data_IF_635952029929
#
_entry.id   IF_635952029929
#
_cell.length_a   1.000
_cell.length_b   1.000
_cell.length_c   1.000
_cell.angle_alpha   90.00
_cell.angle_beta   90.00
_cell.angle_gamma   90.00
#
_symmetry.space_group_name_H-M   'P 1'
#
loop_
_entity.id
_entity.type
_entity.pdbx_description
1 polymer ?
#
# COMPACT_ATOMS: atom_id res chain seq x y z
N UNK A 1 -23.87 -2.98 29.23
CA UNK A 1 -24.18 -2.57 27.87
C UNK A 1 -23.17 -1.17 27.45
N UNK A 2 -22.24 -1.50 27.19
CA UNK A 2 -20.83 -0.29 27.06
C UNK A 2 -20.43 -0.66 25.23
N UNK A 3 -21.55 -0.14 24.50
CA UNK A 3 -20.73 -0.74 22.93
C UNK A 3 -20.41 0.49 22.55
N UNK A 4 -19.05 0.40 22.58
CA UNK A 4 -17.90 1.86 22.56
C UNK A 4 -17.85 1.93 21.26
N UNK A 5 -18.40 2.74 20.34
CA UNK A 5 -17.03 3.79 19.72
C UNK A 5 -16.08 3.01 18.83
N UNK A 6 -17.09 2.63 17.10
CA UNK A 6 -16.72 1.91 16.12
C UNK A 6 -16.33 3.49 15.87
N UNK A 7 -15.35 4.07 15.82
CA UNK A 7 -14.96 4.51 14.57
C UNK A 7 -15.02 4.45 13.21
N UNK A 8 -16.38 4.71 11.91
CA UNK A 8 -16.22 4.07 10.65
C UNK A 8 -15.45 5.31 10.28
N UNK A 9 -14.39 4.85 9.65
CA UNK A 9 -13.50 5.66 8.56
C UNK A 9 -14.69 5.70 7.09
N UNK A 10 -15.47 7.11 7.35
CA UNK A 10 -16.04 7.48 6.45
C UNK A 10 -15.41 7.61 5.48
N UNK A 11 -15.74 6.41 4.24
CA UNK A 11 -15.60 7.20 2.82
C UNK A 11 -16.85 6.35 1.83
N UNK A 12 -17.45 7.34 1.34
CA UNK A 12 -18.20 7.61 0.34
C UNK A 12 -18.22 6.96 -0.73
N UNK A 13 -18.16 6.22 -1.89
CA UNK A 13 -17.76 6.04 -2.99
C UNK A 13 -17.81 7.23 -4.01
N UNK A 14 -17.37 7.35 -5.01
CA UNK A 14 -17.30 8.60 -6.22
C UNK A 14 -18.60 8.25 -6.58
N UNK A 15 -19.17 9.54 -6.08
CA UNK A 15 -20.43 10.66 -6.87
C UNK A 15 -19.84 11.01 -8.09
N UNK A 16 -20.81 10.47 -9.41
CA UNK A 16 -20.22 11.64 -10.80
C UNK A 16 -20.27 12.95 -10.63
N UNK A 17 -19.33 13.70 -10.40
CA UNK A 17 -19.23 15.20 -10.43
C UNK A 17 -18.26 15.43 -8.27
N UNK A 18 -17.65 14.24 -8.67
CA UNK A 18 -16.40 13.70 -7.73
C UNK A 18 -16.16 15.06 -6.85
N UNK A 19 -16.18 15.69 -5.51
CA UNK A 19 -15.49 15.73 -4.90
C UNK A 19 -15.09 15.00 -3.59
N UNK A 20 -13.18 15.44 -3.69
CA UNK A 20 -13.12 14.01 -2.51
C UNK A 20 -12.31 14.70 -1.69
N UNK A 21 -12.36 15.19 -0.41
CA UNK A 21 -11.85 15.57 0.51
C UNK A 21 -10.60 14.28 1.12
N UNK A 22 -9.53 14.72 0.57
CA UNK A 22 -8.24 13.74 1.53
C UNK A 22 -7.34 14.64 2.33
N UNK A 23 -7.68 14.01 3.27
CA UNK A 23 -6.73 15.05 4.18
C UNK A 23 -7.23 16.31 4.30
N UNK A 24 -8.33 16.86 4.15
CA UNK A 24 -8.25 18.03 3.82
C UNK A 24 -8.18 18.88 2.80
N UNK A 25 -7.37 18.23 1.80
CA UNK A 25 -6.95 18.96 0.14
C UNK A 25 -8.58 18.32 -0.98
N UNK A 26 -8.70 19.43 -1.04
CA UNK A 26 -9.48 19.61 -2.57
C UNK A 26 -8.61 18.79 -3.44
N UNK A 27 -9.05 17.57 -4.22
CA UNK A 27 -8.45 17.08 -5.66
C UNK A 27 -9.87 17.04 -6.37
N UNK A 28 -9.44 17.82 -7.20
CA UNK A 28 -10.63 17.48 -8.67
C UNK A 28 -9.57 17.21 -9.63
N UNK A 29 -10.53 16.53 -10.77
CA UNK A 29 -10.40 16.38 -11.94
C UNK A 29 -9.27 17.06 -12.46
N UNK A 30 -9.44 18.37 -12.92
CA UNK A 30 -8.79 19.28 -13.46
C UNK A 30 -7.62 19.76 -13.03
N UNK A 31 -7.36 19.35 -11.97
CA UNK A 31 -5.89 19.11 -11.03
C UNK A 31 -5.26 18.09 -11.93
N UNK A 32 -5.65 17.42 -12.46
CA UNK A 32 -4.97 16.82 -13.40
C UNK A 32 -3.94 17.43 -14.76
N UNK A 33 -4.91 17.90 -14.96
CA UNK A 33 -4.39 18.91 -16.33
C UNK A 33 -3.19 19.94 -15.87
N UNK A 34 -3.03 20.22 -14.51
CA UNK A 34 -1.58 20.99 -13.98
C UNK A 34 -0.13 20.15 -14.22
N UNK A 35 -0.49 19.48 -14.56
CA UNK A 35 1.01 18.33 -14.52
C UNK A 35 1.25 18.29 -15.97
N UNK A 36 2.46 17.72 -16.10
CA UNK A 36 3.18 17.69 -17.19
C UNK A 36 2.96 15.99 -17.61
N UNK A 37 1.96 16.04 -19.31
CA UNK A 37 1.72 14.87 -19.18
C UNK A 37 2.51 13.49 -19.05
N UNK A 38 3.69 13.60 -19.58
CA UNK A 38 4.76 12.72 -18.81
C UNK A 38 4.44 12.01 -17.36
N UNK A 39 3.73 12.90 -16.19
CA UNK A 39 3.53 12.61 -15.31
C UNK A 39 2.31 11.72 -15.15
N UNK A 40 1.67 12.04 -16.20
CA UNK A 40 0.38 11.30 -16.07
C UNK A 40 -0.05 10.01 -16.87
N UNK A 41 0.47 9.81 -17.97
CA UNK A 41 -0.11 9.49 -18.85
C UNK A 41 1.22 8.01 -19.08
N UNK A 42 0.84 7.14 -19.20
CA UNK A 42 1.74 5.64 -19.28
C UNK A 42 2.47 5.71 -21.10
N UNK A 43 3.63 6.02 -20.81
CA UNK A 43 3.80 6.40 -22.54
C UNK A 43 5.01 4.70 -22.77
N UNK A 44 4.46 4.52 -23.98
CA UNK A 44 5.24 2.84 -24.03
C UNK A 44 6.81 2.70 -24.36
N UNK A 45 7.27 3.62 -24.23
CA UNK A 45 8.73 3.56 -24.24
C UNK A 45 9.23 3.08 -22.74
N UNK A 46 10.15 2.21 -23.20
CA UNK A 46 11.09 1.99 -21.86
C UNK A 46 11.82 3.18 -20.89
N UNK A 47 11.34 3.46 -19.99
CA UNK A 47 11.70 5.02 -18.97
C UNK A 47 13.14 4.38 -19.01
N UNK A 48 13.95 5.25 -19.37
CA UNK A 48 15.10 5.01 -19.64
C UNK A 48 15.76 5.84 -17.92
N UNK A 49 16.35 5.44 -17.15
CA UNK A 49 17.06 6.04 -15.93
C UNK A 49 17.50 7.33 -16.07
N UNK A 50 17.99 8.06 -16.76
CA UNK A 50 18.22 9.42 -17.21
C UNK A 50 16.48 9.88 -17.44
N UNK A 51 15.25 9.53 -17.84
CA UNK A 51 14.18 9.69 -17.65
C UNK A 51 12.98 9.96 -16.41
N UNK A 52 13.87 8.35 -15.48
CA UNK A 52 13.43 8.54 -14.33
C UNK A 52 13.93 9.62 -13.31
N UNK A 53 15.20 9.85 -13.33
CA UNK A 53 16.07 10.84 -12.72
C UNK A 53 15.76 11.83 -13.04
N UNK A 54 15.18 12.17 -14.05
CA UNK A 54 14.63 14.13 -14.35
C UNK A 54 13.07 13.78 -13.81
N UNK A 55 12.39 12.90 -13.90
CA UNK A 55 10.98 12.84 -13.01
C UNK A 55 11.27 13.09 -11.82
N UNK A 56 12.48 12.01 -11.05
CA UNK A 56 12.62 12.38 -9.73
C UNK A 56 13.14 14.19 -9.53
N UNK A 57 13.84 14.98 -10.57
CA UNK A 57 14.24 15.86 -10.17
C UNK A 57 13.12 17.14 -10.38
N UNK A 58 12.14 17.03 -11.33
CA UNK A 58 10.50 17.47 -10.85
C UNK A 58 10.07 17.18 -9.64
N UNK A 59 9.95 16.31 -9.68
CA UNK A 59 8.81 15.98 -8.25
C UNK A 59 9.80 16.47 -7.26
N UNK A 60 10.77 16.19 -6.66
CA UNK A 60 11.47 16.99 -5.23
C UNK A 60 11.29 18.57 -5.27
N UNK A 61 11.24 19.07 -6.44
CA UNK A 61 11.25 20.67 -6.44
C UNK A 61 9.67 21.61 -6.44
N UNK A 62 8.63 20.18 -6.41
CA UNK A 62 7.36 20.55 -5.92
C UNK A 62 6.95 20.69 -4.87
N UNK A 63 5.50 21.19 -4.33
CA UNK A 63 4.32 21.37 -3.27
C UNK A 63 4.20 20.26 -2.48
N UNK A 64 4.21 20.21 -1.46
CA UNK A 64 3.53 19.06 -1.14
C UNK A 64 2.18 18.96 -1.27
N UNK A 65 1.79 20.10 -1.55
CA UNK A 65 -0.04 19.73 -2.22
C UNK A 65 -0.12 18.98 -3.29
N UNK A 66 0.83 20.05 -4.61
CA UNK A 66 1.43 19.04 -5.83
C UNK A 66 2.15 18.01 -6.06
N UNK A 67 2.95 17.45 -5.12
CA UNK A 67 2.92 15.64 -4.78
C UNK A 67 1.99 15.46 -4.84
N UNK A 68 1.02 15.69 -3.75
CA UNK A 68 0.11 15.09 -3.13
C UNK A 68 -1.19 14.61 -4.25
N UNK A 69 -1.47 15.93 -5.18
CA UNK A 69 -2.16 15.83 -6.03
C UNK A 69 -1.63 15.03 -7.18
N UNK A 70 -0.76 15.18 -7.39
CA UNK A 70 0.11 14.40 -8.42
C UNK A 70 0.04 12.34 -8.09
N UNK A 71 0.20 11.93 -6.95
CA UNK A 71 -0.26 11.09 -6.10
C UNK A 71 -1.15 10.55 -6.97
N UNK A 72 -2.50 10.83 -6.88
CA UNK A 72 -4.09 10.26 -7.35
C UNK A 72 -3.84 10.43 -9.00
N UNK A 73 -3.76 11.16 -9.61
CA UNK A 73 -3.51 11.02 -11.18
C UNK A 73 -1.86 10.34 -11.77
N UNK A 74 -1.23 9.98 -11.18
CA UNK A 74 0.43 9.66 -11.43
C UNK A 74 0.36 8.55 -12.19
N UNK A 75 0.95 8.50 -13.63
CA UNK A 75 1.53 7.32 -14.07
C UNK A 75 2.00 6.42 -13.43
N UNK A 76 2.58 5.19 -13.43
CA UNK A 76 3.22 3.98 -13.20
C UNK A 76 4.82 4.42 -12.37
N UNK A 77 5.49 5.38 -13.55
CA UNK A 77 6.68 5.53 -12.88
C UNK A 77 6.26 6.30 -11.82
N UNK A 78 5.68 7.36 -11.64
CA UNK A 78 6.05 8.67 -10.85
C UNK A 78 5.30 7.89 -9.49
N UNK A 79 4.32 6.79 -9.42
CA UNK A 79 3.87 6.12 -7.79
C UNK A 79 4.45 5.99 -7.57
N UNK A 80 5.37 4.63 -8.55
CA UNK A 80 7.06 4.24 -7.64
C UNK A 80 8.16 5.27 -7.18
N UNK A 81 7.49 6.23 -7.63
CA UNK A 81 8.78 7.36 -6.80
C UNK A 81 7.90 7.98 -5.50
N UNK A 82 7.00 8.48 -5.87
CA UNK A 82 5.94 9.03 -4.74
C UNK A 82 5.65 8.13 -3.46
N UNK A 83 5.39 6.73 -3.69
CA UNK A 83 5.40 6.13 -2.67
C UNK A 83 6.64 5.78 -1.88
N UNK A 84 7.60 6.47 -1.60
CA UNK A 84 8.86 6.82 -1.22
C UNK A 84 8.88 8.10 -0.17
N UNK A 85 7.98 9.00 -0.75
CA UNK A 85 8.21 10.05 -0.05
C UNK A 85 8.11 10.05 1.11
N UNK A 86 8.91 10.91 1.94
CA UNK A 86 9.27 10.66 3.60
C UNK A 86 7.78 10.99 4.35
N UNK A 87 6.99 12.43 3.24
CA UNK A 87 5.77 12.59 4.47
C UNK A 87 4.36 11.23 4.11
N UNK A 88 4.01 10.79 4.83
CA UNK A 88 3.20 9.92 5.37
C UNK A 88 1.65 10.31 3.88
N UNK A 89 1.39 11.13 4.10
CA UNK A 89 0.17 11.24 3.26
C UNK A 89 0.22 11.32 1.66
N UNK A 90 1.56 11.89 1.23
CA UNK A 90 2.29 11.47 0.13
C UNK A 90 2.05 9.97 -0.40
N UNK A 91 2.79 9.41 0.31
CA UNK A 91 2.90 7.54 -0.04
C UNK A 91 1.30 6.94 0.44
N UNK A 92 0.26 7.60 1.04
CA UNK A 92 -1.13 6.75 0.90
C UNK A 92 -1.72 7.54 -0.10
N UNK A 93 -1.42 8.74 -0.59
CA UNK A 93 -1.81 9.05 -1.42
C UNK A 93 -2.36 8.21 -3.15
N UNK A 94 -1.16 7.80 -3.07
CA UNK A 94 -0.68 6.82 -4.01
C UNK A 94 -1.25 5.70 -4.40
N UNK A 95 -1.90 4.63 -2.68
CA UNK A 95 -2.60 3.79 -2.29
C UNK A 95 -4.15 3.93 -2.86
N UNK A 96 -4.59 5.28 -3.43
CA UNK A 96 -6.19 6.08 -3.02
C UNK A 96 -6.17 6.11 -5.08
N UNK A 97 -4.94 6.25 -5.74
CA UNK A 97 -4.86 6.38 -7.20
C UNK A 97 -5.41 5.47 -8.18
N UNK A 98 -6.56 5.81 -8.70
CA UNK A 98 -7.45 4.75 -9.55
C UNK A 98 -7.03 3.87 -10.65
N UNK A 99 -5.80 4.57 -10.71
CA UNK A 99 -4.92 3.70 -11.72
C UNK A 99 -4.19 2.34 -11.20
N UNK A 100 -3.94 2.26 -9.88
CA UNK A 100 -3.03 1.07 -9.34
C UNK A 100 -3.87 -0.32 -8.96
N UNK A 101 -2.84 -0.92 -9.72
CA UNK A 101 -3.75 -2.44 -10.07
C UNK A 101 -3.04 -3.46 -8.50
N UNK A 102 -3.44 -4.71 -8.19
CA UNK A 102 -3.13 -5.60 -7.33
C UNK A 102 -1.79 -6.15 -7.48
N UNK A 103 -0.66 -5.97 -8.67
CA UNK A 103 0.05 -6.28 -9.05
C UNK A 103 1.16 -5.01 -8.56
N UNK A 104 0.62 -4.25 -8.89
CA UNK A 104 1.68 -2.92 -8.18
C UNK A 104 1.33 -3.00 -6.15
N UNK A 105 0.30 -3.19 -5.75
CA UNK A 105 -0.11 -3.02 -4.45
C UNK A 105 0.77 -4.28 -3.88
N UNK A 106 0.56 -5.80 -4.90
CA UNK A 106 1.52 -6.86 -3.86
C UNK A 106 3.39 -6.45 -3.86
N UNK A 107 3.57 -5.82 -4.95
CA UNK A 107 5.15 -5.46 -5.23
C UNK A 107 5.21 -4.42 -3.93
N UNK A 108 4.42 -3.65 -3.48
CA UNK A 108 4.40 -2.38 -2.60
C UNK A 108 4.34 -3.23 -0.83
N UNK A 109 3.55 -4.00 -1.06
CA UNK A 109 3.32 -4.96 0.22
C UNK A 109 4.89 -5.92 0.52
N UNK A 110 6.11 -6.26 -1.01
CA UNK A 110 6.81 -7.33 -0.60
C UNK A 110 8.36 -6.57 -0.29
N UNK A 111 7.53 -5.28 -0.23
CA UNK A 111 8.79 -3.90 -0.09
C UNK A 111 9.38 -4.17 1.79
N UNK A 112 10.54 -4.08 1.63
CA UNK A 112 10.59 -3.57 2.94
C UNK A 112 11.39 -2.14 2.96
N UNK A 113 11.64 -1.62 2.42
CA UNK A 113 11.98 -0.33 2.47
C UNK A 113 10.81 0.91 2.36
N UNK A 114 10.01 0.35 2.15
CA UNK A 114 8.75 1.73 2.12
C UNK A 114 7.89 1.58 3.57
N UNK A 115 8.16 2.79 3.66
CA UNK A 115 7.10 2.77 5.52
C UNK A 115 6.04 1.92 6.11
N UNK A 116 5.78 2.39 7.04
CA UNK A 116 5.12 1.05 7.83
C UNK A 116 3.88 1.44 8.03
N UNK A 117 3.34 2.73 7.15
CA UNK A 117 2.10 3.22 7.69
C UNK A 117 1.25 3.04 5.62
N UNK A 118 2.44 2.68 4.69
CA UNK A 118 1.96 2.13 3.43
C UNK A 118 1.78 0.59 3.81
N UNK A 119 2.38 0.03 4.19
CA UNK A 119 2.35 -1.53 4.41
C UNK A 119 1.11 -1.56 4.90
N UNK A 120 0.42 -0.75 6.39
CA UNK A 120 -0.38 -1.32 7.33
C UNK A 120 -1.67 -0.62 6.62
N UNK A 121 -1.57 0.59 5.44
CA UNK A 121 -2.53 0.76 5.15
C UNK A 121 -3.33 -0.59 4.19
N UNK A 122 -2.10 -0.67 3.33
CA UNK A 122 -2.69 -2.13 2.30
C UNK A 122 -3.25 -3.25 3.70
N UNK A 123 -2.35 -3.47 4.51
CA UNK A 123 -2.48 -4.28 5.38
C UNK A 123 -4.40 -3.96 5.89
N UNK A 124 -5.02 -2.84 6.03
CA UNK A 124 -5.96 -2.67 6.30
C UNK A 124 -7.68 -3.01 5.80
N UNK A 125 -6.91 -2.32 4.51
CA UNK A 125 -7.92 -2.29 3.22
C UNK A 125 -8.16 -4.02 2.69
N UNK A 126 -9.69 -4.25 2.78
CA UNK A 126 -10.20 -5.40 2.75
C UNK A 126 -9.95 -5.34 0.91
N UNK A 127 -9.72 -4.45 0.44
CA UNK A 127 -9.99 -4.51 -1.51
C UNK A 127 -8.79 -5.59 -1.92
N UNK A 128 -7.20 -5.10 -1.25
CA UNK A 128 -6.68 -5.92 -1.62
C UNK A 128 -5.92 -6.98 -0.70
N UNK A 129 -6.52 -7.27 0.11
CA UNK A 129 -6.61 -8.72 0.94
C UNK A 129 -7.29 -10.22 0.28
N UNK A 130 -7.52 -9.98 -0.71
CA UNK A 130 -8.37 -11.27 -1.60
C UNK A 130 -7.25 -12.74 -1.62
N UNK A 131 -6.45 -11.56 -2.42
CA UNK A 131 -5.28 -13.30 -2.99
C UNK A 131 -4.75 -13.66 -1.82
N UNK A 132 -4.04 -14.93 -1.82
CA UNK A 132 -3.00 -15.57 -1.53
C UNK A 132 -1.77 -14.80 -0.54
N UNK A 133 -1.07 -14.80 -2.32
CA UNK A 133 -0.32 -13.81 -2.58
C UNK A 133 0.44 -12.98 -1.66
N UNK A 134 -1.16 -11.91 -2.05
CA UNK A 134 -0.85 -11.12 -1.02
C UNK A 134 -0.74 -11.11 0.54
N UNK A 135 -1.94 -12.12 1.37
CA UNK A 135 -1.81 -12.45 2.75
C UNK A 135 -0.56 -12.74 2.94
N UNK A 136 0.02 -13.72 1.64
CA UNK A 136 1.68 -14.08 2.01
C UNK A 136 2.60 -12.44 2.29
N UNK A 137 2.49 -12.07 1.48
CA UNK A 137 3.54 -10.74 1.34
C UNK A 137 3.13 -10.02 2.95
N UNK A 138 2.17 -9.63 2.98
CA UNK A 138 1.79 -8.94 4.21
C UNK A 138 2.39 -9.57 5.54
N UNK A 139 2.36 -10.80 5.93
CA UNK A 139 2.78 -11.66 7.00
C UNK A 139 4.05 -11.86 6.95
N UNK A 140 4.83 -12.08 5.75
CA UNK A 140 6.44 -11.63 5.92
C UNK A 140 6.69 -10.52 5.98
N UNK A 141 6.24 -9.56 5.71
CA UNK A 141 6.36 -7.99 5.75
C UNK A 141 7.15 -7.74 7.11
N UNK A 142 8.06 -7.32 7.63
CA UNK A 142 8.54 -7.12 8.77
C UNK A 142 7.51 -6.00 9.76
N UNK A 143 7.62 -4.70 8.32
CA UNK A 143 6.34 -3.86 9.02
C UNK A 143 4.84 -3.55 8.51
N UNK A 144 4.56 -5.05 8.98
CA UNK A 144 2.79 -5.19 8.90
C UNK A 144 2.95 -5.31 10.39
N UNK A 145 1.68 -4.63 11.59
CA UNK A 145 1.78 -4.36 12.51
C UNK A 145 1.05 -6.39 12.84
N UNK A 146 1.96 -6.91 14.28
CA UNK A 146 1.82 -8.06 14.65
C UNK A 146 0.07 -8.46 14.38
N UNK A 147 -0.91 -7.74 14.89
CA UNK A 147 -2.16 -7.90 15.24
C UNK A 147 -2.97 -8.03 13.45
N UNK A 148 -2.52 -7.89 12.71
CA UNK A 148 -2.96 -7.86 11.56
C UNK A 148 -1.96 -9.29 10.87
N UNK A 149 -0.86 -9.34 10.88
CA UNK A 149 -0.64 -10.78 10.68
C UNK A 149 -0.86 -11.64 11.54
N UNK A 150 -0.89 -11.76 12.40
CA UNK A 150 -1.72 -12.52 13.44
C UNK A 150 -3.08 -13.18 12.89
N UNK A 151 -3.73 -12.32 12.22
CA UNK A 151 -5.26 -12.39 11.48
C UNK A 151 -5.52 -13.20 10.26
N UNK A 152 -3.60 -13.17 9.88
CA UNK A 152 -4.01 -13.43 8.53
C UNK A 152 -3.54 -15.32 8.30
N UNK A 153 -2.85 -15.51 9.57
CA UNK A 153 -2.06 -17.01 9.75
C UNK A 153 -2.99 -18.28 9.38
N UNK A 154 -4.43 -17.56 9.81
CA UNK A 154 -5.41 -19.20 9.29
C UNK A 154 -5.80 -19.21 7.99
N UNK A 155 -5.37 -18.02 6.79
CA UNK A 155 -4.97 -18.03 5.70
C UNK A 155 -4.21 -19.24 5.03
N UNK A 156 -3.06 -18.87 5.86
CA UNK A 156 -1.60 -19.57 4.61
C UNK A 156 -1.59 -21.01 4.49
N UNK A 157 -0.49 -21.69 3.89
CA UNK A 157 -0.65 -23.01 3.69
C UNK A 157 0.49 -23.46 4.62
N UNK A 158 0.44 -24.90 4.97
CA UNK A 158 1.60 -25.31 6.17
C UNK A 158 2.88 -25.43 5.59
N UNK A 159 3.22 -25.06 3.89
CA UNK A 159 4.67 -24.99 3.76
C UNK A 159 4.75 -23.89 4.40
N UNK A 160 4.28 -22.62 3.98
CA UNK A 160 4.33 -21.19 4.58
C UNK A 160 4.48 -20.79 5.54
N UNK A 161 3.81 -21.27 7.07
CA UNK A 161 3.51 -21.29 8.20
C UNK A 161 5.05 -21.78 8.54
N UNK A 162 5.34 -23.02 8.09
CA UNK A 162 7.05 -23.62 8.12
C UNK A 162 7.50 -22.67 8.11
N UNK A 163 7.81 -22.12 6.91
CA UNK A 163 8.62 -21.36 6.11
C UNK A 163 9.17 -20.10 7.31
N UNK A 164 7.60 -19.68 7.67
CA UNK A 164 7.26 -18.24 8.52
C UNK A 164 7.74 -18.11 9.61
N UNK A 165 8.12 -19.73 10.51
CA UNK A 165 8.20 -20.26 12.06
C UNK A 165 9.11 -20.34 11.99
N UNK A 166 10.56 -19.95 10.87
CA UNK A 166 11.94 -20.31 10.54
C UNK A 166 12.53 -18.99 10.63
N UNK A 167 11.62 -18.12 9.83
CA UNK A 167 12.51 -16.98 9.08
C UNK A 167 12.85 -15.84 10.22
N UNK A 168 13.71 -15.68 9.96
CA UNK A 168 14.91 -14.72 11.29
C UNK A 168 14.16 -13.13 10.96
N UNK A 169 13.70 -12.69 9.89
CA UNK A 169 13.09 -11.47 9.83
C UNK A 169 11.47 -11.20 10.04
N UNK A 170 11.30 -12.08 10.90
CA UNK A 170 9.99 -12.03 11.07
C UNK A 170 9.80 -11.77 13.24
N UNK A 171 8.84 -11.30 13.50
CA UNK A 171 8.68 -10.93 14.90
C UNK A 171 8.49 -12.50 15.72
N UNK A 172 9.35 -12.48 16.75
CA UNK A 172 9.46 -13.85 17.19
C UNK A 172 7.89 -14.17 17.93
N UNK A 173 7.06 -12.89 18.51
CA UNK A 173 5.39 -13.59 18.49
C UNK A 173 4.92 -14.18 17.48
N UNK A 174 5.42 -13.79 16.33
CA UNK A 174 4.45 -13.95 14.99
C UNK A 174 4.87 -15.54 14.53
N UNK A 175 6.15 -16.08 15.04
CA UNK A 175 6.45 -17.42 14.59
C UNK A 175 6.26 -18.46 15.79
N UNK A 176 6.60 -18.01 16.64
CA UNK A 176 5.06 -18.75 18.22
C UNK A 176 4.12 -19.00 17.91
N UNK A 177 3.14 -18.10 17.27
CA UNK A 177 1.84 -18.04 16.60
C UNK A 177 1.79 -19.11 15.60
N UNK A 178 2.28 -18.77 14.62
CA UNK A 178 2.52 -19.62 13.16
C UNK A 178 2.70 -21.00 14.19
N UNK A 179 3.81 -21.71 14.58
CA UNK A 179 4.27 -22.89 15.22
C UNK A 179 3.07 -23.44 15.84
N UNK A 180 2.39 -22.98 17.53
CA UNK A 180 0.81 -23.02 17.96
C UNK A 180 -0.25 -23.63 16.38
N UNK A 181 -0.31 -22.46 15.47
CA UNK A 181 -1.42 -23.07 14.48
C UNK A 181 -0.87 -24.37 13.69
N UNK A 182 -0.11 -24.55 12.82
CA UNK A 182 0.43 -25.83 12.88
C UNK A 182 0.56 -26.75 13.53
N UNK A 183 0.82 -26.59 14.97
CA UNK A 183 0.69 -27.87 15.73
C UNK A 183 -1.14 -28.11 15.98
N UNK A 184 -1.90 -27.07 15.94
CA UNK A 184 -3.38 -27.11 15.64
C UNK A 184 -3.81 -27.70 14.58
N UNK A 185 -3.27 -27.89 13.69
CA UNK A 185 -3.63 -28.23 12.38
C UNK A 185 -2.98 -29.85 12.09
N UNK A 186 -2.13 -30.47 12.50
CA UNK A 186 -1.69 -31.51 12.31
C UNK A 186 -2.51 -32.25 13.24
N UNK A 187 -3.16 -31.99 14.96
CA UNK A 187 -4.23 -32.41 15.35
C UNK A 187 -5.51 -33.38 14.84
N UNK A 188 -5.72 -32.72 13.78
CA UNK A 188 -7.09 -33.13 13.52
C UNK A 188 -6.55 -34.37 12.18
#
# INVERSE_FOLDING_TARGET
MTDELIQEDGWEPLHEGGETLVNGIEVREEDAAKFPSEMIQDFEENCTEEHRQNLYQKIITMSTADKFRLAIFANREVRNLLIHDPKRMISLAVLKNQRVNEKEILAYAQRRDLSEDVVTAIAKDQKWKKSYPMKLALVTNPKTPLSLSINLLPHLQDRDLKSLSRDKDVAPALKQKAQEFLRQRNIK
#
